data_IF_744314434172
#
_entry.id   IF_744314434172
#
_cell.length_a   1.000
_cell.length_b   1.000
_cell.length_c   1.000
_cell.angle_alpha   90.00
_cell.angle_beta   90.00
_cell.angle_gamma   90.00
#
_symmetry.space_group_name_H-M   'P 1'
#
loop_
_entity.id
_entity.type
_entity.pdbx_description
1 polymer ?
#
# COMPACT_ATOMS: atom_id res chain seq x y z
N UNK A 1 -14.90 21.76 -1.03
CA UNK A 1 -14.88 19.70 -0.56
C UNK A 1 -14.98 19.34 -1.20
N UNK A 2 -14.14 19.19 -2.23
CA UNK A 2 -14.58 18.38 -3.54
C UNK A 2 -12.61 18.14 -4.27
N UNK A 3 -12.42 16.83 -3.91
CA UNK A 3 -12.05 16.05 -4.95
C UNK A 3 -11.29 15.04 -4.75
N UNK A 4 -11.43 14.15 -3.64
CA UNK A 4 -10.48 12.94 -3.05
C UNK A 4 -11.50 11.64 -3.96
N UNK A 5 -12.05 11.62 -3.90
CA UNK A 5 -13.52 10.53 -4.19
C UNK A 5 -12.61 9.77 -5.80
N UNK A 6 -12.12 10.47 -6.10
CA UNK A 6 -11.80 9.98 -8.12
C UNK A 6 -10.58 8.67 -7.73
N UNK A 7 -9.84 8.17 -6.63
CA UNK A 7 -9.08 7.40 -6.02
C UNK A 7 -9.62 6.28 -6.73
N UNK A 8 -10.45 5.66 -6.42
CA UNK A 8 -11.53 4.46 -7.31
C UNK A 8 -11.65 3.80 -8.58
N UNK A 9 -12.11 5.50 -9.46
CA UNK A 9 -11.86 5.45 -10.41
C UNK A 9 -10.40 5.38 -11.21
N UNK A 10 -9.39 6.20 -10.54
CA UNK A 10 -8.34 5.99 -11.03
C UNK A 10 -7.50 4.45 -11.02
N UNK A 11 -7.74 3.25 -10.14
CA UNK A 11 -7.07 2.00 -10.44
C UNK A 11 -7.84 1.09 -10.79
N UNK A 12 -9.24 1.28 -11.40
CA UNK A 12 -9.83 0.59 -12.41
C UNK A 12 -9.78 0.75 -13.71
N UNK A 13 -9.64 2.51 -13.65
CA UNK A 13 -8.93 2.77 -14.85
C UNK A 13 -7.67 2.18 -15.51
N UNK A 14 -6.65 2.05 -14.43
CA UNK A 14 -4.98 1.80 -15.06
C UNK A 14 -5.36 0.20 -15.51
N UNK A 15 -5.61 -0.87 -14.72
CA UNK A 15 -5.95 -2.25 -15.40
C UNK A 15 -7.01 -2.35 -16.48
N UNK A 16 -8.20 -1.26 -17.07
CA UNK A 16 -8.59 -1.53 -18.14
C UNK A 16 -8.03 -1.00 -19.03
N UNK A 17 -6.94 -0.05 -18.80
CA UNK A 17 -5.79 0.66 -19.71
C UNK A 17 -5.41 -0.51 -19.87
N UNK A 18 -4.54 -0.68 -19.53
CA UNK A 18 -3.17 -1.85 -19.49
C UNK A 18 -4.18 -3.34 -20.41
N UNK A 19 -5.66 -3.98 -19.97
CA UNK A 19 -6.19 -4.51 -21.06
C UNK A 19 -6.23 -4.14 -22.58
N UNK A 20 -6.23 -2.97 -22.68
CA UNK A 20 -7.02 -2.20 -23.64
C UNK A 20 -6.00 -1.84 -24.76
N UNK A 21 -4.98 -1.72 -23.74
CA UNK A 21 -3.41 -1.26 -24.69
C UNK A 21 -2.45 -2.29 -25.53
N UNK A 22 -2.92 -3.57 -25.00
CA UNK A 22 -2.56 -4.99 -25.74
C UNK A 22 -2.11 -4.89 -27.04
N UNK A 23 -0.80 -4.29 -27.38
CA UNK A 23 -0.29 -4.15 -28.76
C UNK A 23 1.00 -3.33 -28.87
N UNK A 24 1.46 -2.07 -28.34
CA UNK A 24 2.53 -1.22 -28.67
C UNK A 24 3.10 -1.03 -27.00
N UNK A 25 4.26 -0.15 -27.83
CA UNK A 25 5.37 0.35 -26.64
C UNK A 25 5.31 1.35 -25.79
N UNK A 26 3.90 2.33 -26.78
CA UNK A 26 3.22 3.06 -25.76
C UNK A 26 1.53 2.96 -25.69
N UNK A 27 1.36 3.04 -24.40
CA UNK A 27 -0.49 3.03 -24.06
C UNK A 27 -0.97 4.55 -24.84
N UNK A 28 -1.36 3.96 -26.08
CA UNK A 28 -2.69 4.98 -26.47
C UNK A 28 -3.64 4.43 -26.63
N UNK A 29 -4.18 5.13 -25.77
CA UNK A 29 -6.29 4.88 -25.84
C UNK A 29 -6.66 5.61 -26.54
N UNK A 30 -7.71 5.13 -27.64
CA UNK A 30 -8.34 5.57 -28.71
C UNK A 30 -9.89 5.89 -28.21
N UNK A 31 -10.26 6.75 -28.39
CA UNK A 31 -12.16 7.28 -28.00
C UNK A 31 -12.77 5.98 -28.25
N UNK A 32 -12.57 5.41 -29.00
CA UNK A 32 -13.29 3.76 -29.31
C UNK A 32 -13.18 3.02 -28.01
N UNK A 33 -12.11 3.24 -27.32
CA UNK A 33 -11.81 2.27 -25.93
C UNK A 33 -12.10 2.53 -25.22
N UNK A 34 -12.39 4.20 -25.07
CA UNK A 34 -12.96 4.73 -23.74
C UNK A 34 -14.29 4.51 -23.85
N UNK A 35 -15.10 4.34 -24.80
CA UNK A 35 -16.19 3.90 -24.91
C UNK A 35 -16.91 1.98 -24.09
N UNK A 36 -15.60 1.62 -24.37
CA UNK A 36 -15.86 -0.07 -23.50
C UNK A 36 -15.20 0.41 -22.02
N UNK A 37 -14.81 1.44 -21.14
CA UNK A 37 -15.01 1.13 -20.12
C UNK A 37 -15.92 1.27 -19.09
N UNK A 38 -15.96 0.28 -18.53
CA UNK A 38 -17.46 -0.37 -17.19
C UNK A 38 -16.45 0.50 -16.20
N UNK A 39 -17.48 1.66 -15.78
CA UNK A 39 -17.51 2.82 -14.45
C UNK A 39 -18.84 2.14 -13.97
N UNK A 40 -18.41 1.14 -12.87
CA UNK A 40 -19.20 1.29 -11.63
C UNK A 40 -19.99 2.24 -11.15
N UNK A 41 -21.45 2.38 -11.11
CA UNK A 41 -22.59 3.26 -10.17
C UNK A 41 -22.46 3.04 -8.99
N UNK A 42 -21.45 3.12 -7.84
CA UNK A 42 -21.88 2.82 -6.48
C UNK A 42 -22.13 3.87 -5.61
N UNK A 43 -23.20 3.34 -4.74
CA UNK A 43 -23.36 4.53 -4.19
C UNK A 43 -22.23 5.36 -3.02
N UNK A 44 -22.19 6.70 -2.82
CA UNK A 44 -21.10 7.21 -1.99
C UNK A 44 -20.76 6.81 -0.77
N UNK A 45 -21.48 6.56 -0.07
CA UNK A 45 -21.33 5.54 1.01
C UNK A 45 -20.65 4.19 0.69
N UNK A 46 -20.74 3.26 0.20
CA UNK A 46 -19.72 2.41 -0.42
C UNK A 46 -18.42 2.80 -0.77
N UNK A 47 -18.23 3.82 -2.18
CA UNK A 47 -17.54 4.27 -2.34
C UNK A 47 -16.18 4.47 -1.20
N UNK A 48 -16.77 5.71 -0.46
CA UNK A 48 -16.13 6.57 0.68
C UNK A 48 -15.24 4.79 1.47
N UNK A 49 -16.11 3.46 2.41
CA UNK A 49 -15.68 2.74 2.74
C UNK A 49 -15.05 1.86 1.57
N UNK A 50 -14.92 1.90 0.30
CA UNK A 50 -13.69 1.27 -0.39
C UNK A 50 -12.51 2.09 -0.37
N UNK A 51 -12.18 3.46 0.25
CA UNK A 51 -11.35 3.96 -0.17
C UNK A 51 -10.76 3.91 0.96
N UNK A 52 -11.59 4.28 2.52
CA UNK A 52 -11.05 3.83 3.69
C UNK A 52 -10.01 2.91 3.71
N UNK A 53 -10.64 1.46 3.43
CA UNK A 53 -10.60 0.62 3.29
C UNK A 53 -9.14 0.13 2.33
N UNK A 54 -8.80 0.96 1.26
CA UNK A 54 -7.80 0.77 0.89
C UNK A 54 -6.71 1.50 1.36
N UNK A 55 -6.94 2.65 1.47
CA UNK A 55 -6.10 3.80 2.41
C UNK A 55 -5.45 3.23 3.47
N UNK A 56 -6.28 2.22 4.61
CA UNK A 56 -5.71 1.17 5.08
C UNK A 56 -4.53 0.57 5.17
N UNK A 57 -5.08 -0.01 3.64
CA UNK A 57 -4.49 -0.89 3.75
C UNK A 57 -2.81 -0.74 2.67
N UNK A 58 -2.91 0.11 1.92
CA UNK A 58 -1.53 0.99 1.51
C UNK A 58 -1.00 1.11 3.00
N UNK A 59 -1.42 1.52 4.08
CA UNK A 59 -0.87 1.97 5.31
C UNK A 59 0.28 0.90 6.01
N UNK A 60 -0.95 -0.03 6.13
CA UNK A 60 -0.95 -1.52 6.59
C UNK A 60 0.52 -1.95 6.37
N UNK A 61 0.47 -1.93 4.69
CA UNK A 61 1.71 -2.38 3.62
C UNK A 61 2.72 -2.00 3.87
N UNK A 62 2.86 -0.73 4.15
CA UNK A 62 3.86 0.45 4.44
C UNK A 62 4.26 0.17 5.66
N UNK A 63 3.68 -0.27 6.70
CA UNK A 63 4.24 -0.35 8.24
C UNK A 63 4.42 -2.02 8.26
N UNK A 64 3.90 -3.30 7.58
CA UNK A 64 4.59 -4.48 6.97
C UNK A 64 5.98 -4.55 6.67
N UNK A 65 6.40 -3.50 5.25
CA UNK A 65 7.69 -3.77 4.81
C UNK A 65 8.78 -3.27 5.76
N UNK A 66 8.50 -1.93 6.22
CA UNK A 66 9.23 -0.91 7.07
C UNK A 66 9.71 -2.22 8.66
N UNK A 67 9.00 -3.23 8.96
CA UNK A 67 9.00 -3.85 10.30
C UNK A 67 9.78 -5.35 9.62
N UNK A 68 9.37 -5.49 8.71
CA UNK A 68 10.13 -6.68 7.89
C UNK A 68 11.39 -6.44 7.80
N UNK A 69 12.22 -5.15 7.64
CA UNK A 69 13.08 -4.16 7.14
C UNK A 69 13.96 -4.07 8.39
N UNK A 70 13.46 -3.72 9.34
CA UNK A 70 13.75 -4.24 10.41
C UNK A 70 13.95 -5.12 11.27
N UNK A 71 13.38 -6.08 11.44
CA UNK A 71 13.67 -8.05 11.47
C UNK A 71 14.73 -8.61 10.91
N UNK A 72 15.17 -7.95 9.32
CA UNK A 72 16.39 -8.51 8.77
C UNK A 72 17.99 -7.50 9.27
N UNK A 73 17.50 -6.22 9.48
CA UNK A 73 18.55 -5.35 9.98
C UNK A 73 19.03 -5.92 11.47
N UNK A 74 17.85 -6.58 12.00
CA UNK A 74 17.87 -6.83 13.73
C UNK A 74 18.33 -8.36 13.57
N UNK A 75 18.58 -9.20 12.52
CA UNK A 75 19.42 -10.30 12.51
C UNK A 75 20.66 -10.10 11.59
N UNK A 76 20.91 -9.83 10.84
CA UNK A 76 22.17 -8.83 10.61
C UNK A 76 23.29 -8.67 11.56
N UNK A 77 22.64 -7.44 12.67
CA UNK A 77 23.26 -7.22 13.42
C UNK A 77 23.20 -8.33 14.71
N UNK A 78 22.38 -8.81 15.15
CA UNK A 78 23.00 -10.14 16.03
C UNK A 78 23.81 -11.21 15.74
N UNK A 79 24.30 -11.11 14.34
CA UNK A 79 25.23 -12.07 13.58
C UNK A 79 26.52 -11.13 14.20
N UNK A 80 26.63 -10.08 13.83
CA UNK A 80 27.71 -8.99 13.63
C UNK A 80 28.24 -8.49 15.09
N UNK A 81 27.36 -8.27 15.82
CA UNK A 81 27.78 -7.86 16.93
C UNK A 81 27.31 -9.26 18.14
N UNK A 82 26.26 -8.85 18.81
CA UNK A 82 25.23 -9.85 19.73
C UNK A 82 24.14 -9.50 19.86
N UNK A 83 22.90 -10.63 20.11
CA UNK A 83 21.78 -10.61 20.68
C UNK A 83 21.35 -9.85 21.17
N UNK A 84 22.00 -9.35 22.37
CA UNK A 84 21.49 -7.80 23.29
C UNK A 84 21.59 -6.54 22.39
N UNK A 85 22.78 -6.07 21.67
CA UNK A 85 22.85 -5.17 20.95
C UNK A 85 21.83 -5.11 19.92
N UNK A 86 21.48 -6.32 18.97
CA UNK A 86 20.65 -6.04 18.16
C UNK A 86 18.86 -5.62 18.34
N UNK A 87 19.02 -6.21 19.73
CA UNK A 87 17.18 -6.25 20.52
C UNK A 87 17.41 -4.56 20.81
N UNK A 88 18.53 -4.24 21.69
CA UNK A 88 18.25 -2.71 22.02
C UNK A 88 17.65 -2.11 20.56
N UNK A 89 18.48 -1.90 19.49
CA UNK A 89 18.36 -1.58 18.18
C UNK A 89 16.73 -1.41 17.65
N UNK A 90 16.39 -3.22 17.59
CA UNK A 90 15.05 -3.10 16.76
C UNK A 90 14.05 -2.32 17.97
N UNK A 91 14.19 -2.67 19.45
CA UNK A 91 13.31 -1.71 19.80
C UNK A 91 13.12 -0.48 20.13
N UNK A 92 14.05 0.60 19.97
CA UNK A 92 14.54 1.60 19.63
C UNK A 92 13.38 2.00 17.99
N UNK A 93 13.64 1.36 16.64
CA UNK A 93 12.95 1.08 15.53
C UNK A 93 11.69 0.87 15.90
N UNK A 94 10.99 0.41 16.61
CA UNK A 94 9.47 0.12 16.52
C UNK A 94 9.14 0.97 17.80
N UNK A 95 10.09 1.58 18.33
CA UNK A 95 9.34 3.35 19.36
C UNK A 95 9.42 4.47 18.32
N UNK A 96 10.10 4.65 17.21
CA UNK A 96 9.75 5.33 16.19
C UNK A 96 9.13 5.12 15.47
N UNK A 97 8.49 4.09 15.43
CA UNK A 97 6.88 3.52 14.22
C UNK A 97 6.26 3.65 15.50
N UNK A 98 5.87 3.78 16.74
CA UNK A 98 5.12 3.82 17.59
C UNK A 98 4.48 3.08 17.74
N UNK A 99 4.95 1.70 17.82
CA UNK A 99 4.81 0.38 17.99
C UNK A 99 4.94 0.23 19.37
N UNK A 100 4.46 -0.77 20.53
CA UNK A 100 4.52 -0.77 21.55
C UNK A 100 4.73 -2.10 21.62
N UNK A 101 5.75 -2.91 22.00
CA UNK A 101 5.81 -4.21 21.81
C UNK A 101 5.26 -4.56 23.84
N UNK A 102 4.48 -3.88 24.52
CA UNK A 102 4.60 -4.40 25.91
C UNK A 102 3.60 -5.59 25.74
N UNK A 103 4.11 -6.53 26.18
CA UNK A 103 4.42 -8.19 26.27
C UNK A 103 2.85 -8.43 27.16
N UNK A 104 1.79 -8.46 26.19
CA UNK A 104 0.70 -9.77 26.92
C UNK A 104 0.99 -10.58 27.81
N UNK A 105 1.05 -10.20 29.53
CA UNK A 105 0.96 -11.32 30.03
C UNK A 105 0.19 -12.47 30.06
#
# INVERSE_FOLDING_TARGET
MENDNYSFLILGKRLQTEKLSAGSVQAELYPKDIDNFVIPFISGDKQQQIIDKYVMSLEQKQKSKQLLEIAKIGVEQAIETDEETATIWINQQLEKLGINLKTTT
#
